data_IF_637341682900
#
_entry.id   IF_637341682900
#
_cell.length_a   1.000
_cell.length_b   1.000
_cell.length_c   1.000
_cell.angle_alpha   90.00
_cell.angle_beta   90.00
_cell.angle_gamma   90.00
#
_symmetry.space_group_name_H-M   'P 1'
#
loop_
_entity.id
_entity.type
_entity.pdbx_description
1 polymer ?
#
# COMPACT_ATOMS: atom_id res chain seq x y z
N UNK A 1 29.80 -48.29 -39.02
CA UNK A 1 28.09 -47.73 -38.97
C UNK A 1 27.91 -47.34 -37.55
N UNK A 2 28.07 -47.78 -36.45
CA UNK A 2 27.86 -47.24 -35.14
C UNK A 2 28.09 -45.72 -34.39
N UNK A 3 29.15 -45.20 -35.39
CA UNK A 3 29.39 -43.76 -35.16
C UNK A 3 28.18 -42.90 -35.53
N UNK A 4 28.36 -42.67 -36.54
CA UNK A 4 27.62 -42.04 -37.34
C UNK A 4 25.58 -41.65 -36.90
N UNK A 5 25.37 -43.17 -35.86
CA UNK A 5 24.59 -43.23 -35.42
C UNK A 5 24.54 -42.92 -34.20
N UNK A 6 25.78 -42.70 -33.25
CA UNK A 6 25.48 -41.96 -31.60
C UNK A 6 25.86 -40.46 -32.10
N UNK A 7 26.42 -40.00 -33.62
CA UNK A 7 26.47 -38.50 -33.65
C UNK A 7 25.00 -37.83 -34.26
N UNK A 8 24.06 -39.00 -34.77
CA UNK A 8 22.86 -38.47 -35.18
C UNK A 8 21.69 -38.75 -33.89
N UNK A 9 21.95 -39.02 -32.98
CA UNK A 9 21.71 -39.08 -31.42
C UNK A 9 21.81 -38.47 -30.45
N UNK A 10 22.77 -37.62 -30.55
CA UNK A 10 23.11 -36.68 -30.39
C UNK A 10 22.38 -35.00 -30.54
N UNK A 11 22.71 -34.99 -31.88
CA UNK A 11 22.32 -33.87 -32.67
C UNK A 11 20.79 -33.59 -32.48
N UNK A 12 20.16 -35.01 -32.20
CA UNK A 12 18.50 -34.78 -31.88
C UNK A 12 17.82 -34.63 -30.46
N UNK A 13 18.93 -34.94 -29.66
CA UNK A 13 19.14 -34.66 -28.28
C UNK A 13 18.71 -33.19 -27.92
N UNK A 14 20.27 -32.45 -28.98
CA UNK A 14 20.47 -31.38 -28.26
C UNK A 14 19.37 -30.14 -29.02
N UNK A 15 18.55 -30.80 -30.28
CA UNK A 15 17.46 -30.24 -30.90
C UNK A 15 16.10 -30.40 -29.88
N UNK A 16 15.75 -31.27 -29.46
CA UNK A 16 15.14 -31.19 -28.17
C UNK A 16 15.14 -30.73 -26.87
N UNK A 17 16.22 -30.19 -26.15
CA UNK A 17 16.48 -29.99 -25.70
C UNK A 17 16.19 -27.74 -26.08
N UNK A 18 17.27 -27.66 -27.00
CA UNK A 18 16.71 -26.03 -27.67
C UNK A 18 15.06 -26.28 -27.69
N UNK A 19 14.18 -26.80 -28.48
CA UNK A 19 12.80 -26.77 -28.62
C UNK A 19 11.82 -26.67 -26.73
N UNK A 20 12.46 -27.30 -26.08
CA UNK A 20 11.64 -27.68 -24.59
C UNK A 20 12.04 -25.97 -24.22
N UNK A 21 12.93 -25.25 -23.90
CA UNK A 21 12.90 -23.86 -23.68
C UNK A 21 12.15 -22.71 -24.37
N UNK A 22 11.16 -23.19 -25.35
CA UNK A 22 10.69 -21.72 -26.00
C UNK A 22 9.41 -22.14 -25.56
N UNK A 23 8.82 -23.12 -24.16
CA UNK A 23 7.79 -22.92 -23.66
C UNK A 23 7.32 -22.30 -22.50
N UNK A 24 7.89 -21.66 -21.92
CA UNK A 24 7.85 -20.69 -20.63
C UNK A 24 7.20 -19.48 -21.17
N UNK A 25 6.15 -19.47 -21.83
CA UNK A 25 5.26 -18.40 -22.15
C UNK A 25 4.55 -18.36 -20.74
N UNK A 26 5.04 -17.86 -19.45
CA UNK A 26 4.19 -17.63 -17.88
C UNK A 26 3.12 -17.04 -18.52
N UNK A 27 1.94 -17.46 -18.02
CA UNK A 27 0.77 -16.87 -17.63
C UNK A 27 1.46 -15.79 -16.74
N UNK A 28 1.70 -14.19 -16.93
CA UNK A 28 1.34 -13.05 -15.99
C UNK A 28 0.43 -14.09 -14.53
N UNK A 29 0.55 -14.82 -13.68
CA UNK A 29 -0.15 -14.80 -12.52
C UNK A 29 -0.86 -13.30 -11.75
N UNK A 30 -1.77 -13.31 -12.61
CA UNK A 30 -2.15 -11.82 -12.22
C UNK A 30 -1.91 -10.81 -10.91
N UNK A 31 -1.01 -10.03 -11.26
CA UNK A 31 -0.54 -9.05 -10.64
C UNK A 31 -1.64 -8.77 -9.18
N UNK A 32 -0.95 -8.91 -8.35
CA UNK A 32 -2.00 -8.21 -6.71
C UNK A 32 -1.35 -7.05 -6.47
N UNK A 33 -1.94 -6.04 -6.24
CA UNK A 33 -1.87 -5.00 -5.64
C UNK A 33 -3.02 -4.29 -4.70
N UNK A 34 -2.08 -4.47 -3.26
CA UNK A 34 -2.53 -4.37 -2.08
C UNK A 34 -2.81 -3.16 -1.36
N UNK A 35 -4.23 -2.46 -1.60
CA UNK A 35 -4.39 -0.78 -0.73
C UNK A 35 -5.28 -0.84 0.45
N UNK A 36 -4.15 0.07 0.80
CA UNK A 36 -4.41 0.40 2.67
C UNK A 36 -5.23 1.85 2.32
N UNK A 37 -5.85 1.75 3.55
CA UNK A 37 -6.66 3.41 3.57
C UNK A 37 -7.74 3.47 4.81
N UNK A 38 -8.25 4.72 5.37
CA UNK A 38 -9.06 4.50 5.90
C UNK A 38 -10.41 4.76 5.82
N UNK A 39 -11.12 4.27 6.50
CA UNK A 39 -13.29 4.24 6.26
C UNK A 39 -13.76 5.34 6.76
N UNK A 40 -13.20 6.77 6.10
CA UNK A 40 -13.43 8.29 6.65
C UNK A 40 -13.40 9.16 5.40
N UNK A 41 -14.23 10.49 5.78
CA UNK A 41 -14.37 11.52 5.02
C UNK A 41 -12.93 11.61 4.35
N UNK A 42 -12.04 12.21 6.00
CA UNK A 42 -10.29 12.38 5.54
C UNK A 42 -9.95 11.77 4.38
N UNK A 43 -10.03 10.40 3.73
CA UNK A 43 -9.53 9.68 2.94
C UNK A 43 -10.44 9.47 1.47
N UNK A 44 -11.16 10.45 1.37
CA UNK A 44 -12.72 10.24 -0.09
C UNK A 44 -11.94 10.34 -1.68
N UNK A 45 -10.57 10.61 -1.67
CA UNK A 45 -9.91 9.84 -2.87
C UNK A 45 -10.00 8.21 -2.67
N UNK A 46 -9.44 7.99 -1.75
CA UNK A 46 -9.26 6.17 -1.71
C UNK A 46 -10.57 5.62 -1.49
N UNK A 47 -11.83 6.28 -0.98
CA UNK A 47 -13.23 5.72 -1.00
C UNK A 47 -13.70 6.27 -2.63
N UNK A 48 -13.76 7.36 -3.12
CA UNK A 48 -13.96 7.43 -4.53
C UNK A 48 -13.53 6.53 -5.86
N UNK A 49 -11.66 6.48 -5.53
CA UNK A 49 -11.35 5.23 -6.17
C UNK A 49 -11.90 3.96 -6.31
N UNK A 50 -11.96 3.14 -5.12
CA UNK A 50 -13.02 1.85 -4.32
C UNK A 50 -14.07 1.67 -5.29
N UNK A 51 -14.71 2.95 -4.79
CA UNK A 51 -16.49 2.70 -5.29
C UNK A 51 -16.60 3.09 -6.40
N UNK A 52 -15.53 3.87 -7.92
CA UNK A 52 -15.92 3.53 -9.15
C UNK A 52 -15.18 2.74 -9.84
N UNK A 53 -14.39 2.05 -8.73
CA UNK A 53 -13.10 1.12 -9.91
C UNK A 53 -12.38 1.53 -10.77
N UNK A 54 -11.76 3.48 -10.10
CA UNK A 54 -11.06 3.91 -10.85
C UNK A 54 -9.84 2.75 -10.80
N UNK A 55 -8.84 2.78 -9.67
CA UNK A 55 -7.74 2.57 -10.04
C UNK A 55 -7.31 1.26 -10.75
N UNK A 56 -8.46 0.07 -10.56
CA UNK A 56 -8.47 -1.47 -11.09
C UNK A 56 -8.51 -1.06 -12.98
N UNK A 57 -9.20 0.18 -12.95
CA UNK A 57 -9.38 0.09 -14.59
C UNK A 57 -7.93 1.46 -15.42
N UNK A 58 -7.28 1.67 -13.99
CA UNK A 58 -5.67 2.65 -14.54
C UNK A 58 -4.56 1.46 -14.80
N UNK A 59 -4.62 0.43 -13.58
CA UNK A 59 -3.53 -0.88 -13.28
C UNK A 59 -3.56 -1.17 -14.76
N UNK A 60 -2.70 -2.60 -15.27
CA UNK A 60 -2.94 -3.35 -16.48
C UNK A 60 -4.09 -4.61 -16.29
N UNK A 61 -4.14 -4.81 -17.05
CA UNK A 61 -5.64 -5.90 -17.19
C UNK A 61 -4.81 -7.11 -16.79
N UNK A 62 -6.20 -7.30 -15.80
CA UNK A 62 -5.61 -9.00 -15.30
C UNK A 62 -4.96 -8.74 -13.82
N UNK A 63 -4.63 -6.96 -13.30
CA UNK A 63 -3.67 -6.80 -12.20
C UNK A 63 -5.49 -6.86 -11.19
N UNK A 64 -5.67 -8.18 -9.69
CA UNK A 64 -6.67 -8.05 -8.55
C UNK A 64 -6.10 -6.72 -7.75
N UNK A 65 -7.07 -5.73 -7.58
CA UNK A 65 -6.81 -4.49 -6.71
C UNK A 65 -7.43 -5.19 -5.38
N UNK A 66 -7.14 -5.14 -4.22
CA UNK A 66 -7.66 -5.36 -3.08
C UNK A 66 -7.69 -3.93 -2.00
N UNK A 67 -8.58 -3.88 -0.78
CA UNK A 67 -8.39 -2.74 -0.59
C UNK A 67 -8.88 -3.27 1.32
N UNK A 68 -7.89 -2.76 1.76
CA UNK A 68 -8.07 -3.08 3.51
C UNK A 68 -8.00 -1.74 3.97
N UNK A 69 -9.21 -1.52 5.32
CA UNK A 69 -9.49 -0.26 5.97
C UNK A 69 -8.59 -0.53 7.13
N UNK A 70 -7.87 0.23 7.49
CA UNK A 70 -7.64 0.76 8.93
C UNK A 70 -8.21 1.56 9.60
N UNK A 71 -7.81 1.85 10.86
CA UNK A 71 -8.32 2.85 11.85
C UNK A 71 -7.30 4.01 12.34
N UNK A 72 -6.35 3.77 12.10
CA UNK A 72 -4.89 4.51 12.90
C UNK A 72 -3.78 4.47 12.03
N UNK A 73 -3.08 5.31 11.67
CA UNK A 73 -1.65 5.27 11.07
C UNK A 73 -0.55 4.37 11.24
N UNK A 74 -0.05 4.05 12.45
CA UNK A 74 0.84 3.23 12.90
C UNK A 74 0.69 1.79 12.44
N UNK A 75 -0.69 1.21 12.28
CA UNK A 75 -0.89 0.44 11.68
C UNK A 75 -1.23 -0.39 10.55
N UNK A 76 -1.11 0.94 9.87
CA UNK A 76 -1.39 1.29 8.30
C UNK A 76 -0.11 0.82 7.93
N UNK A 77 0.88 1.72 8.93
CA UNK A 77 2.39 1.25 7.88
C UNK A 77 3.11 0.20 8.91
N UNK A 78 2.72 -0.31 9.41
CA UNK A 78 3.11 -1.90 10.12
C UNK A 78 2.34 -2.91 9.23
N UNK A 79 1.30 -2.75 8.15
CA UNK A 79 1.20 -3.30 7.45
C UNK A 79 1.82 -3.84 6.31
N UNK A 80 2.30 -1.94 5.93
CA UNK A 80 3.29 -1.46 4.77
C UNK A 80 4.38 -1.96 4.93
N UNK A 81 5.10 -2.47 5.88
CA UNK A 81 6.39 -2.97 6.66
C UNK A 81 5.79 -4.41 6.57
N UNK A 82 5.00 -5.28 6.88
CA UNK A 82 5.10 -6.24 6.77
C UNK A 82 4.90 -7.41 5.08
N UNK A 83 4.64 -6.27 4.20
CA UNK A 83 3.93 -6.47 3.09
C UNK A 83 2.86 -6.81 2.96
N UNK A 84 2.05 -6.76 3.76
CA UNK A 84 0.66 -6.79 3.78
C UNK A 84 -0.19 -5.84 2.52
N UNK A 85 0.31 -4.39 2.73
CA UNK A 85 -0.31 -3.65 1.60
C UNK A 85 0.83 -3.15 0.58
N UNK A 86 0.97 -2.61 -0.44
CA UNK A 86 1.82 -2.04 -1.22
C UNK A 86 1.92 -0.72 -1.45
N UNK A 87 0.99 -0.23 -1.27
CA UNK A 87 0.15 1.24 -1.47
C UNK A 87 -0.60 1.65 0.04
N UNK A 88 -0.47 2.67 0.66
CA UNK A 88 -0.99 3.34 1.35
C UNK A 88 -1.66 4.96 1.22
N UNK A 89 -2.82 5.41 1.39
CA UNK A 89 -3.02 6.38 1.50
C UNK A 89 -3.88 7.01 3.34
N UNK A 90 -2.69 7.43 3.38
CA UNK A 90 -2.00 7.54 4.98
C UNK A 90 -2.34 9.11 4.95
N UNK A 91 -2.21 9.88 6.38
CA UNK A 91 -1.73 11.05 6.86
C UNK A 91 -0.23 11.62 7.03
N UNK A 92 -0.06 12.88 6.96
CA UNK A 92 1.11 12.99 6.34
C UNK A 92 2.35 12.81 7.80
N UNK A 93 2.19 12.58 9.06
CA UNK A 93 2.61 12.25 9.92
C UNK A 93 3.01 10.77 10.38
N UNK A 94 1.84 10.00 9.89
CA UNK A 94 2.79 8.48 9.73
C UNK A 94 3.69 8.05 8.36
N UNK A 95 2.93 8.68 7.07
CA UNK A 95 3.56 8.92 5.90
C UNK A 95 5.55 9.18 6.10
N UNK A 96 5.56 10.44 7.22
CA UNK A 96 7.31 10.68 6.97
C UNK A 96 7.45 10.11 7.72
N UNK A 97 6.96 9.60 9.25
CA UNK A 97 7.69 8.46 10.31
C UNK A 97 8.38 6.91 9.27
N UNK A 98 7.38 6.48 8.42
CA UNK A 98 7.29 5.32 7.69
C UNK A 98 8.83 5.65 6.92
N UNK A 99 8.33 6.31 6.02
CA UNK A 99 9.94 7.05 4.75
C UNK A 99 11.27 7.35 5.95
N UNK A 100 11.22 7.56 6.96
CA UNK A 100 12.20 7.64 7.76
C UNK A 100 12.59 6.60 8.54
N UNK A 101 11.79 5.66 9.29
CA UNK A 101 12.29 4.13 9.50
C UNK A 101 12.54 3.33 8.76
N UNK A 102 11.99 3.43 7.35
CA UNK A 102 12.74 2.57 5.90
C UNK A 102 13.74 3.18 5.40
N UNK A 103 14.53 4.58 6.24
CA UNK A 103 15.63 4.80 5.21
C UNK A 103 15.30 5.21 4.27
N UNK A 104 14.71 5.84 3.35
CA UNK A 104 13.98 5.95 2.15
C UNK A 104 13.18 5.55 1.49
N UNK A 105 13.17 4.06 1.70
CA UNK A 105 12.43 3.01 1.13
C UNK A 105 10.82 3.24 0.64
N UNK A 106 10.61 3.42 1.87
CA UNK A 106 8.67 3.83 1.34
C UNK A 106 8.57 5.24 1.13
N UNK A 107 8.72 5.34 -0.10
CA UNK A 107 8.38 6.44 -0.95
C UNK A 107 7.07 7.34 -0.97
N UNK A 108 6.97 8.87 -0.62
CA UNK A 108 5.32 9.32 -0.65
C UNK A 108 5.34 9.76 -2.35
N UNK A 109 4.11 8.96 -2.85
CA UNK A 109 4.01 9.54 -4.45
C UNK A 109 3.61 10.74 -4.35
N UNK A 110 2.44 11.30 -3.43
CA UNK A 110 1.82 12.53 -4.12
C UNK A 110 1.08 12.91 -2.54
N UNK A 111 0.81 14.44 -2.61
CA UNK A 111 0.18 14.57 -1.32
C UNK A 111 -1.47 14.93 -2.39
N UNK A 112 -2.21 14.05 -1.31
CA UNK A 112 -3.33 14.25 -1.85
C UNK A 112 -4.72 15.44 -1.17
N UNK A 113 -4.72 15.53 -0.27
CA UNK A 113 -5.31 17.00 0.57
C UNK A 113 -4.82 17.80 1.19
N UNK A 114 -4.85 18.83 0.80
CA UNK A 114 -4.57 20.28 1.81
C UNK A 114 -5.72 21.10 2.67
N UNK A 115 -5.56 20.32 3.96
CA UNK A 115 -6.18 20.37 5.20
C UNK A 115 -5.08 19.86 6.42
N UNK A 116 -5.63 21.02 7.24
CA UNK A 116 -5.02 20.47 8.82
C UNK A 116 -6.19 19.52 9.73
N UNK A 117 -5.55 19.03 11.10
CA UNK A 117 -6.47 18.44 11.74
C UNK A 117 -6.97 19.48 12.41
N UNK A 118 -8.12 18.97 12.85
CA UNK A 118 -9.21 20.27 14.11
C UNK A 118 -9.02 19.40 15.16
N UNK A 119 -9.32 20.13 16.48
CA UNK A 119 -9.91 19.53 17.93
C UNK A 119 -11.35 19.88 17.85
N UNK A 120 -11.99 19.05 18.25
CA UNK A 120 -13.31 18.98 18.53
C UNK A 120 -13.46 18.77 20.02
N UNK A 121 -14.18 20.01 21.09
CA UNK A 121 -14.14 19.18 22.21
C UNK A 121 -16.09 18.91 22.22
N UNK A 122 -16.06 18.04 23.48
CA UNK A 122 -16.98 17.43 23.99
C UNK A 122 -18.39 18.38 24.01
N UNK A 123 -19.48 17.85 23.39
CA UNK A 123 -20.47 18.42 23.82
C UNK A 123 -20.99 18.72 25.45
N UNK A 124 -20.52 20.17 25.56
CA UNK A 124 -21.26 20.57 26.99
C UNK A 124 -19.66 20.87 27.86
N UNK A 125 -18.62 20.82 26.93
CA UNK A 125 -17.46 20.96 27.63
C UNK A 125 -17.25 22.65 27.52
N UNK A 126 -16.92 22.83 28.97
CA UNK A 126 -16.51 24.55 29.20
C UNK A 126 -15.06 24.94 28.57
N UNK A 127 -14.49 24.40 27.74
CA UNK A 127 -13.06 23.99 27.02
C UNK A 127 -14.03 25.25 26.02
N UNK A 128 -13.15 26.41 25.26
CA UNK A 128 -13.40 27.43 25.02
C UNK A 128 -11.92 27.88 24.36
N UNK A 129 -11.08 27.52 24.67
CA UNK A 129 -9.54 27.94 23.42
C UNK A 129 -8.61 26.87 24.38
N UNK A 130 -7.44 26.59 23.55
CA UNK A 130 -6.73 26.15 23.67
C UNK A 130 -5.74 25.87 25.03
N UNK A 131 -5.88 27.33 25.82
CA UNK A 131 -5.13 27.40 27.04
C UNK A 131 -5.81 26.57 28.22
N UNK A 132 -7.12 26.66 27.75
CA UNK A 132 -8.40 25.23 28.64
C UNK A 132 -8.22 23.60 28.77
N UNK A 133 -7.35 23.19 27.44
CA UNK A 133 -6.61 21.68 27.71
C UNK A 133 -5.54 21.75 28.76
N UNK A 134 -5.42 23.03 29.71
CA UNK A 134 -3.57 22.46 30.27
C UNK A 134 -4.50 21.55 31.61
N UNK A 135 -3.89 20.63 32.16
CA UNK A 135 -4.34 19.48 32.94
C UNK A 135 -5.14 18.83 32.73
N UNK A 136 -5.67 19.02 30.96
CA UNK A 136 -6.65 17.53 30.73
C UNK A 136 -6.09 16.78 29.98
N UNK A 137 -6.85 15.44 29.77
CA UNK A 137 -6.56 14.56 28.89
C UNK A 137 -7.22 14.43 27.35
N UNK A 138 -6.22 14.71 26.61
CA UNK A 138 -7.23 14.57 24.99
C UNK A 138 -6.66 13.26 24.64
N UNK A 139 -8.38 12.91 23.99
CA UNK A 139 -8.47 11.35 23.13
C UNK A 139 -7.67 11.14 22.29
N UNK A 140 -7.15 10.11 21.61
CA UNK A 140 -6.59 9.92 20.11
C UNK A 140 -6.38 8.75 19.79
N UNK A 141 -6.54 8.12 18.47
CA UNK A 141 -6.57 7.25 17.99
C UNK A 141 -5.93 5.89 18.52
N UNK A 142 -4.47 6.73 18.45
CA UNK A 142 -3.27 6.15 18.45
C UNK A 142 -2.24 7.07 18.48
N UNK A 143 -1.24 6.83 19.64
CA UNK A 143 0.18 7.30 19.26
C UNK A 143 1.08 7.45 18.42
N UNK A 144 1.50 8.07 17.91
CA UNK A 144 1.75 8.32 16.67
C UNK A 144 1.46 8.82 15.59
N UNK A 145 -0.06 9.05 16.03
CA UNK A 145 -0.87 9.51 14.87
C UNK A 145 -0.34 10.68 14.36
N UNK A 146 -1.60 11.17 13.54
CA UNK A 146 -1.05 12.84 13.12
C UNK A 146 -1.60 13.77 14.44
N UNK A 147 -2.67 13.21 15.21
CA UNK A 147 -3.18 13.87 16.69
C UNK A 147 -2.49 13.95 17.75
N UNK A 148 -1.75 13.43 17.35
CA UNK A 148 -0.52 13.18 18.76
C UNK A 148 0.69 13.45 18.49
N UNK A 149 0.84 14.51 17.38
CA UNK A 149 2.27 15.11 16.59
C UNK A 149 1.95 16.90 16.53
N UNK A 150 0.42 16.79 15.97
CA UNK A 150 0.34 18.06 15.32
C UNK A 150 -0.90 19.20 16.42
#
# INVERSE_FOLDING_TARGET
>A
MRLRFVQSLLVVALLASVLGLSGCGGKEDGSKLNIGYFNNVTHAQALYMKATGALEKAVPDGTEVSWTAFNAGPAEVEALFSGDIDIGYIGPVPAITANVRSKGDVTILSGASKAGAVLVKAAGSDIKDVTDLSGKTVAIPQIGNTQHLS
#
